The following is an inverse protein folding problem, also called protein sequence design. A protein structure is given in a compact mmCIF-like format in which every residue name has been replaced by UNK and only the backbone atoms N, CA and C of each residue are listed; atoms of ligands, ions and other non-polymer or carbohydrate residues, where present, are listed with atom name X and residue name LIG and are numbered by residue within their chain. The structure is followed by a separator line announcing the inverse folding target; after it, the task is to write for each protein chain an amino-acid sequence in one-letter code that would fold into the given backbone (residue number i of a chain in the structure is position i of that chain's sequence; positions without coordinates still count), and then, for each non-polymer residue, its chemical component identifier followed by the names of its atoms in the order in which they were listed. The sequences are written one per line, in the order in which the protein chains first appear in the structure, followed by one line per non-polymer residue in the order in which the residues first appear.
data_IF_452457363974
#
_entry.id   IF_452457363974
#
_cell.length_a   1.000
_cell.length_b   1.000
_cell.length_c   1.000
_cell.angle_alpha   90.00
_cell.angle_beta   90.00
_cell.angle_gamma   90.00
#
_symmetry.space_group_name_H-M   'P 1'
#
loop_
_entity.id
_entity.type
_entity.pdbx_description
1 polymer ?
#
# COMPACT_ATOMS: atom_id res chain seq x y z
N UNK A 1 19.06 6.02 12.70
CA UNK A 1 18.68 5.39 11.11
C UNK A 1 17.27 5.08 11.03
N UNK A 2 16.49 5.47 9.92
CA UNK A 2 15.21 4.67 10.39
C UNK A 2 15.59 3.65 9.18
N UNK A 3 13.72 2.61 9.08
CA UNK A 3 13.71 1.48 8.17
C UNK A 3 13.31 1.80 6.69
N UNK A 4 14.19 1.52 6.06
CA UNK A 4 14.14 1.69 4.26
C UNK A 4 12.89 1.00 4.00
N UNK A 5 11.98 0.01 4.18
CA UNK A 5 11.18 -0.26 4.23
C UNK A 5 9.90 1.27 4.75
N UNK A 6 9.80 1.92 5.03
CA UNK A 6 9.48 2.83 4.92
C UNK A 6 9.08 3.70 3.79
N UNK A 7 9.86 3.99 3.14
CA UNK A 7 10.25 5.02 1.98
C UNK A 7 9.60 4.02 0.72
N UNK A 8 9.78 3.19 0.37
CA UNK A 8 8.71 2.06 -0.06
C UNK A 8 7.28 1.88 0.15
N UNK A 9 6.61 1.72 1.23
CA UNK A 9 5.80 1.91 1.69
C UNK A 9 4.95 2.66 1.32
N UNK A 10 5.52 4.05 1.58
CA UNK A 10 5.41 5.28 1.61
C UNK A 10 4.89 5.93 -0.06
N UNK A 11 5.89 5.09 -0.86
CA UNK A 11 5.86 5.26 -2.11
C UNK A 11 4.52 4.29 -2.77
N UNK A 12 4.56 3.46 -2.26
CA UNK A 12 3.48 2.05 -2.84
C UNK A 12 1.87 2.86 -2.63
N UNK A 13 1.69 3.54 -1.36
CA UNK A 13 0.52 4.07 -0.68
C UNK A 13 -0.15 4.74 -1.56
N UNK A 14 1.01 6.21 -2.45
CA UNK A 14 0.51 6.95 -3.40
C UNK A 14 -0.21 6.25 -4.43
N UNK A 15 0.35 5.00 -5.40
CA UNK A 15 -0.06 4.14 -6.28
C UNK A 15 -1.65 3.84 -5.66
N UNK A 16 -2.01 3.21 -4.82
CA UNK A 16 -2.84 2.71 -4.13
C UNK A 16 -3.87 3.70 -3.82
N UNK A 17 -3.66 4.72 -3.17
CA UNK A 17 -4.73 5.68 -3.11
C UNK A 17 -5.02 6.36 -4.03
N UNK A 18 -4.00 6.21 -5.61
CA UNK A 18 -5.00 6.99 -6.69
C UNK A 18 -5.77 6.01 -7.31
N UNK A 19 -5.68 4.68 -6.83
CA UNK A 19 -6.33 3.33 -7.55
C UNK A 19 -7.69 3.22 -7.06
N UNK A 20 -7.58 4.18 -5.67
CA UNK A 20 -9.09 4.09 -4.44
C UNK A 20 -10.01 5.37 -5.55
N UNK A 21 -9.22 6.55 -6.20
CA UNK A 21 -9.62 7.45 -6.33
C UNK A 21 -9.87 7.56 -7.86
N UNK A 22 -9.08 6.85 -8.66
CA UNK A 22 -9.43 7.12 -10.18
C UNK A 22 -10.03 5.36 -10.71
N UNK A 23 -10.88 5.02 -10.26
CA UNK A 23 -11.12 3.68 -10.47
C UNK A 23 -10.74 2.73 -12.29
N UNK A 24 -11.23 3.54 -13.07
CA UNK A 24 -10.58 3.58 -14.50
C UNK A 24 -9.41 2.91 -14.29
N UNK A 25 -8.42 3.36 -13.55
CA UNK A 25 -6.66 3.04 -13.72
C UNK A 25 -6.72 2.25 -12.79
N UNK A 26 -7.40 1.74 -11.56
CA UNK A 26 -7.23 0.79 -10.92
C UNK A 26 -6.26 -0.02 -11.10
N UNK A 27 -6.51 -0.87 -11.55
CA UNK A 27 -5.68 -2.39 -11.85
C UNK A 27 -3.94 -1.55 -12.27
N UNK A 28 -4.16 -0.61 -13.52
CA UNK A 28 -2.76 0.15 -13.92
C UNK A 28 -2.30 0.64 -12.33
N UNK A 29 -2.67 0.71 -11.31
CA UNK A 29 -2.00 1.19 -9.67
C UNK A 29 -1.34 -0.03 -9.41
N UNK A 30 -2.16 -1.19 -9.32
CA UNK A 30 -1.73 -2.35 -8.89
C UNK A 30 -0.27 -3.10 -8.93
N UNK A 31 -0.57 -2.87 -10.62
CA UNK A 31 0.42 -3.49 -11.38
C UNK A 31 1.68 -2.22 -11.27
N UNK A 32 1.76 -0.68 -11.33
CA UNK A 32 2.38 -1.04 -10.60
C UNK A 32 3.37 -0.37 -9.89
N UNK A 33 2.53 -1.29 -8.41
CA UNK A 33 2.75 -1.44 -7.13
C UNK A 33 3.83 -2.96 -7.44
N UNK A 34 3.36 -4.10 -8.04
CA UNK A 34 4.47 -5.35 -8.52
C UNK A 34 5.70 -5.00 -9.51
N UNK A 35 5.39 -4.02 -10.33
CA UNK A 35 6.17 -3.88 -11.18
C UNK A 35 7.66 -2.96 -10.47
N UNK A 36 7.07 -2.02 -9.48
CA UNK A 36 8.30 -1.00 -8.58
C UNK A 36 8.64 -2.15 -7.81
N UNK A 37 8.00 -3.22 -6.55
CA UNK A 37 8.43 -3.79 -6.05
C UNK A 37 9.73 -4.87 -6.92
N UNK A 38 9.24 -5.37 -7.95
CA UNK A 38 10.07 -6.29 -8.51
C UNK A 38 11.29 -5.73 -8.83
N UNK A 39 11.12 -4.42 -9.47
CA UNK A 39 12.07 -3.46 -9.52
C UNK A 39 13.24 -3.04 -8.80
N UNK A 40 12.48 -2.99 -7.39
CA UNK A 40 13.28 -2.33 -5.98
C UNK A 40 14.23 -3.26 -5.75
N UNK A 41 13.41 -4.62 -5.69
CA UNK A 41 14.10 -5.80 -4.26
C UNK A 41 15.08 -6.31 -5.08
N UNK A 42 15.80 -5.94 -6.13
CA UNK A 42 17.46 -6.70 -7.04
C UNK A 42 18.46 -5.92 -6.08
N UNK A 43 17.72 -4.91 -5.76
CA UNK A 43 18.81 -3.77 -5.40
C UNK A 43 18.99 -4.01 -3.67
N UNK A 44 18.26 -4.70 -2.81
CA UNK A 44 18.34 -4.73 -1.78
C UNK A 44 19.50 -6.27 -1.41
N UNK A 45 20.63 -5.82 -0.72
CA UNK A 45 21.60 -6.41 -1.16
C UNK A 45 22.04 -6.26 0.61
N UNK A 46 21.39 -5.63 1.63
CA UNK A 46 21.55 -6.08 2.69
C UNK A 46 21.10 -6.64 3.58
N UNK A 47 20.00 -7.12 3.49
CA UNK A 47 19.00 -8.22 4.07
C UNK A 47 18.29 -9.04 3.38
N UNK A 48 17.35 -9.68 3.71
CA UNK A 48 16.87 -10.59 2.74
C UNK A 48 15.61 -9.76 2.20
N UNK A 49 15.52 -9.92 0.69
CA UNK A 49 14.25 -8.97 -0.16
C UNK A 49 13.05 -9.54 0.87
N UNK A 50 12.59 -10.73 1.04
CA UNK A 50 11.28 -11.28 1.73
C UNK A 50 11.41 -10.92 3.42
N UNK A 51 12.26 -10.15 3.84
CA UNK A 51 11.85 -9.62 5.21
C UNK A 51 11.44 -8.72 4.84
N UNK A 52 12.06 -7.32 4.25
CA UNK A 52 12.16 -6.09 3.83
C UNK A 52 10.48 -6.10 3.35
N UNK A 53 9.94 -6.84 1.82
CA UNK A 53 8.77 -7.08 1.66
C UNK A 53 7.83 -7.28 2.99
N UNK A 54 7.61 -8.12 3.48
CA UNK A 54 6.81 -8.09 4.76
C UNK A 54 6.57 -6.66 5.52
N UNK A 55 7.96 -6.55 5.74
CA UNK A 55 7.86 -5.04 6.98
C UNK A 55 6.90 -3.64 5.91
N UNK A 56 7.01 -4.17 4.08
CA UNK A 56 6.20 -2.85 3.48
C UNK A 56 4.43 -3.21 3.35
N UNK A 57 4.75 -4.43 3.06
CA UNK A 57 3.02 -4.84 3.09
C UNK A 57 2.35 -4.45 4.56
N UNK A 58 3.16 -4.97 5.72
CA UNK A 58 2.46 -4.40 7.00
C UNK A 58 2.50 -3.14 7.00
N UNK A 59 3.09 -2.36 6.94
CA UNK A 59 3.48 -0.46 6.40
C UNK A 59 2.39 -0.02 5.81
N UNK A 60 1.93 -0.85 4.46
CA UNK A 60 1.64 -0.15 3.66
C UNK A 60 0.12 0.23 3.65
N UNK A 61 -0.58 -1.00 4.53
CA UNK A 61 -1.97 -0.33 5.01
C UNK A 61 -2.29 0.58 6.10
N UNK A 62 -1.42 0.94 7.56
CA UNK A 62 -1.30 1.67 8.05
C UNK A 62 -0.93 3.05 7.86
N UNK A 63 0.06 3.50 6.60
CA UNK A 63 0.14 4.72 5.51
C UNK A 63 -0.88 5.38 4.96
N UNK A 64 -1.90 3.84 4.42
CA UNK A 64 -3.30 4.71 3.83
C UNK A 64 -4.19 5.29 4.93
N UNK A 65 -4.24 4.17 6.00
CA UNK A 65 -5.08 4.72 7.05
C UNK A 65 -4.86 6.17 7.70
N UNK A 66 -3.16 6.44 7.51
CA UNK A 66 -3.14 7.94 8.21
C UNK A 66 -2.95 8.57 7.26
N UNK A 67 -3.37 8.19 5.97
CA UNK A 67 -3.61 9.30 5.04
C UNK A 67 -5.06 9.61 4.96
N UNK A 68 -6.13 9.41 5.58
CA UNK A 68 -7.52 9.28 5.94
C UNK A 68 -7.81 9.80 7.08
N UNK A 69 -7.10 9.39 8.36
CA UNK A 69 -7.23 9.99 9.72
C UNK A 69 -6.06 10.29 10.37
N UNK A 70 -5.06 10.80 9.81
CA UNK A 70 -3.55 11.56 10.43
C UNK A 70 -3.33 12.92 9.83
N UNK A 71 -2.90 13.66 11.02
CA UNK A 71 -2.35 14.76 10.64
C UNK A 71 -2.61 15.72 9.54
N UNK A 72 -2.32 14.97 8.34
CA UNK A 72 -1.70 15.24 6.68
C UNK A 72 -2.72 14.46 6.23
N UNK A 73 -4.29 14.63 6.15
CA UNK A 73 -5.02 13.98 5.21
C UNK A 73 -4.35 13.95 3.63
N UNK A 74 -5.35 13.16 3.06
CA UNK A 74 -4.95 13.76 1.31
C UNK A 74 -6.55 14.05 0.76
N UNK A 75 -5.90 14.86 -0.02
CA UNK A 75 -7.02 16.63 -0.45
C UNK A 75 -7.92 15.86 -1.77
N UNK A 76 -7.62 14.88 -2.62
CA UNK A 76 -8.16 14.15 -3.32
C UNK A 76 -9.17 13.26 -3.20
N UNK A 77 -9.31 12.36 -2.01
CA UNK A 77 -10.24 11.34 -1.40
C UNK A 77 -11.52 11.86 -0.96
N UNK A 78 -12.82 11.76 -1.65
CA UNK A 78 -14.37 12.09 -1.60
C UNK A 78 -14.39 11.38 -0.30
N UNK A 79 -15.35 11.70 0.62
CA UNK A 79 -15.73 11.07 2.00
C UNK A 79 -16.12 9.67 1.79
N UNK A 80 -16.51 9.09 0.71
CA UNK A 80 -17.25 7.95 0.36
C UNK A 80 -15.76 7.23 -0.22
N UNK A 81 -14.95 7.24 -0.67
CA UNK A 81 -13.29 7.00 -0.85
C UNK A 81 -12.58 7.08 0.34
N UNK A 82 -12.58 7.75 1.19
CA UNK A 82 -12.11 7.15 2.91
C UNK A 82 -12.49 5.98 3.64
N UNK A 83 -13.94 6.17 3.72
CA UNK A 83 -14.16 5.02 3.92
C UNK A 83 -13.94 4.02 3.50
N UNK A 84 -14.27 4.35 2.00
CA UNK A 84 -13.45 2.74 1.30
C UNK A 84 -12.03 2.71 2.11
N UNK A 85 -11.05 3.11 2.24
CA UNK A 85 -9.90 3.59 2.51
C UNK A 85 -9.82 2.71 4.00
N UNK A 86 -10.80 2.86 4.83
CA UNK A 86 -10.73 2.25 6.22
C UNK A 86 -11.18 1.11 6.25
N UNK A 87 -12.43 1.00 5.34
CA UNK A 87 -12.91 -0.55 5.33
C UNK A 87 -11.99 -1.52 4.91
N UNK A 88 -10.68 -1.15 3.93
CA UNK A 88 -9.99 -1.85 3.08
C UNK A 88 -8.31 -1.72 4.46
N UNK A 89 -8.08 -0.66 4.93
CA UNK A 89 -7.26 -0.59 5.37
C UNK A 89 -6.97 -1.37 7.02
N UNK A 90 -8.44 -1.24 7.98
CA UNK A 90 -8.11 -1.80 8.87
C UNK A 90 -7.99 -3.30 9.13
N UNK A 91 -8.87 -4.45 8.78
CA UNK A 91 -8.29 -5.71 8.79
C UNK A 91 -7.08 -5.97 8.69
N UNK A 92 -6.27 -4.90 7.33
CA UNK A 92 -5.16 -5.40 6.74
C UNK A 92 -3.72 -5.16 8.13
N UNK A 93 -4.37 -4.04 8.56
CA UNK A 93 -3.48 -3.54 9.68
C UNK A 93 -3.52 -4.37 10.81
N UNK A 94 -5.11 -5.21 11.50
CA UNK A 94 -5.06 -6.24 12.25
C UNK A 94 -4.30 -7.37 11.89
N UNK A 95 -4.37 -8.59 10.43
CA UNK A 95 -4.01 -9.23 10.14
C UNK A 95 -2.90 -8.75 8.56
N UNK A 96 -1.69 -8.55 8.96
CA UNK A 96 -1.09 -8.57 7.95
C UNK A 96 -0.57 -9.17 7.21
N UNK A 97 -0.23 -9.09 5.44
CA UNK A 97 0.15 -9.95 4.94
C UNK A 97 1.84 -9.70 5.11
N UNK A 98 2.42 -10.98 4.89
CA UNK A 98 3.59 -11.16 4.53
C UNK A 98 4.28 -10.36 3.22
N UNK A 99 3.97 -10.94 1.67
CA UNK A 99 4.17 -10.65 0.81
C UNK A 99 3.09 -9.31 -0.15
N UNK A 100 3.51 -8.54 -0.97
CA UNK A 100 2.86 -7.16 -1.26
C UNK A 100 1.65 -7.98 -2.45
N UNK A 101 1.99 -9.10 -3.06
CA UNK A 101 0.96 -10.18 -4.14
C UNK A 101 -0.42 -10.40 -3.38
N UNK A 102 -0.06 -11.31 -2.28
CA UNK A 102 -1.12 -11.65 -1.55
C UNK A 102 -1.84 -10.35 -0.57
N UNK A 103 -1.18 -9.26 -0.68
CA UNK A 103 -1.84 -8.17 -0.16
C UNK A 103 -2.48 -7.18 -0.93
N UNK A 104 -2.36 -7.06 -2.28
CA UNK A 104 -2.70 -6.44 -3.41
C UNK A 104 -3.55 -6.94 -4.12
N UNK A 105 -3.67 -8.54 -3.88
CA UNK A 105 -4.81 -9.07 -4.49
C UNK A 105 -6.01 -9.39 -3.47
N UNK A 106 -5.42 -9.46 -2.27
CA UNK A 106 -6.96 -9.09 -1.33
C UNK A 106 -7.53 -7.56 -1.24
N UNK A 107 -6.41 -6.53 -1.51
CA UNK A 107 -7.03 -5.03 -2.16
C UNK A 107 -8.21 -4.94 -3.44
N UNK A 108 -7.92 -5.94 -4.54
CA UNK A 108 -8.29 -6.05 -5.74
C UNK A 108 -9.71 -6.55 -5.62
N UNK A 109 -9.87 -7.69 -4.13
CA UNK A 109 -11.10 -8.56 -3.98
C UNK A 109 -12.07 -7.63 -3.22
N UNK A 110 -11.54 -6.32 -2.89
CA UNK A 110 -12.64 -5.62 -1.89
C UNK A 110 -12.60 -4.71 -2.06
N UNK A 111 -12.14 -4.07 -3.25
CA UNK A 111 -12.19 -2.99 -4.27
C UNK A 111 -13.76 -2.43 -4.51
N UNK A 112 -14.31 -1.49 -4.17
CA UNK A 112 -15.92 -1.24 -4.78
C UNK A 112 -16.12 -0.49 -5.98
#
# INVERSE_FOLDING_TARGET
MGDPSFDVAFCLNHFVLKGVHLAPYRDGFLEACHVFWSAYRVHVTWEAPEAMESRVAALLPALMLARVDGKSPVEYLSPAEQEAVRALAGPLILKPRKRLCGLLDEMRAQWP
#
